data_IF_427235195413
#
_entry.id   IF_427235195413
#
_cell.length_a   1.000
_cell.length_b   1.000
_cell.length_c   1.000
_cell.angle_alpha   90.00
_cell.angle_beta   90.00
_cell.angle_gamma   90.00
#
_symmetry.space_group_name_H-M   'P 1'
#
loop_
_entity.id
_entity.type
_entity.pdbx_description
1 polymer ?
#
# COMPACT_ATOMS: atom_id res chain seq x y z
N UNK A 1 -2.17 4.08 -3.93
CA UNK A 1 -1.06 4.49 -2.90
C UNK A 1 -1.51 3.45 -1.75
N UNK A 2 -0.53 2.62 -0.99
CA UNK A 2 -1.21 1.48 -0.44
C UNK A 2 -0.02 1.69 0.73
N UNK A 3 0.11 1.96 1.79
CA UNK A 3 1.16 2.46 3.07
C UNK A 3 0.81 1.67 3.80
N UNK A 4 -0.03 0.58 4.48
CA UNK A 4 -0.74 -0.32 5.42
C UNK A 4 -1.35 1.05 6.59
N UNK A 5 -1.11 2.39 6.36
CA UNK A 5 -1.77 3.28 6.97
C UNK A 5 -3.06 4.09 6.84
N UNK A 6 -3.59 4.37 8.02
CA UNK A 6 -4.85 5.42 7.68
C UNK A 6 -4.25 6.62 7.99
N UNK A 7 -4.76 7.00 9.47
CA UNK A 7 -4.07 8.22 10.19
C UNK A 7 -3.28 7.07 11.23
N UNK A 8 -4.26 5.82 11.96
CA UNK A 8 -4.27 4.60 12.28
C UNK A 8 -3.67 3.59 11.43
N UNK A 9 -3.29 2.36 11.75
CA UNK A 9 -3.61 1.23 11.01
C UNK A 9 -4.87 1.15 10.66
N UNK A 10 -5.10 0.58 9.08
CA UNK A 10 -6.53 0.14 8.43
C UNK A 10 -7.22 -1.42 8.77
N UNK A 11 -8.31 -0.82 9.06
CA UNK A 11 -8.91 -2.32 9.32
C UNK A 11 -9.87 -2.44 8.31
N UNK A 12 -10.00 -3.64 8.54
CA UNK A 12 -11.20 -4.23 7.66
C UNK A 12 -10.99 -5.16 6.33
N UNK A 13 -11.81 -5.91 5.81
CA UNK A 13 -11.24 -6.85 4.73
C UNK A 13 -10.56 -6.60 3.40
N UNK A 14 -10.92 -5.15 3.08
CA UNK A 14 -9.98 -4.70 1.95
C UNK A 14 -8.48 -4.65 2.56
N UNK A 15 -7.94 -4.53 3.08
CA UNK A 15 -6.87 -4.22 3.81
C UNK A 15 -6.14 -5.49 3.72
N UNK A 16 -6.87 -6.79 4.31
CA UNK A 16 -6.36 -8.10 4.06
C UNK A 16 -6.22 -8.65 3.19
N UNK A 17 -7.23 -8.17 2.26
CA UNK A 17 -7.06 -8.94 0.37
C UNK A 17 -5.66 -8.00 -0.03
N UNK A 18 -5.51 -6.86 0.30
CA UNK A 18 -4.51 -5.76 -0.29
C UNK A 18 -2.87 -6.54 -0.03
N UNK A 19 -3.31 -6.31 1.82
CA UNK A 19 -2.05 -7.56 2.41
C UNK A 19 -1.53 -8.65 1.50
N UNK A 20 -2.49 -9.95 1.19
CA UNK A 20 -2.71 -10.99 0.56
C UNK A 20 -2.04 -11.21 -0.74
N UNK A 21 -2.81 -9.87 -1.87
CA UNK A 21 -2.05 -9.55 -2.85
C UNK A 21 -0.54 -9.42 -3.04
N UNK A 22 0.12 -8.46 -2.15
CA UNK A 22 1.54 -8.35 -1.63
C UNK A 22 2.04 -9.16 -1.41
N UNK A 23 1.89 -10.22 0.13
CA UNK A 23 2.67 -11.25 -0.12
C UNK A 23 2.54 -12.68 -1.25
N UNK A 24 1.88 -12.95 -1.84
CA UNK A 24 1.58 -13.25 -3.09
C UNK A 24 2.90 -13.01 -4.05
N UNK A 25 2.90 -11.80 -4.38
CA UNK A 25 3.80 -11.37 -5.35
C UNK A 25 5.47 -11.61 -4.87
N UNK A 26 5.72 -10.81 -3.63
CA UNK A 26 6.78 -10.84 -3.10
C UNK A 26 7.82 -11.82 -2.72
N UNK A 27 6.61 -13.25 -2.40
CA UNK A 27 7.05 -14.72 -2.73
C UNK A 27 7.69 -15.09 -3.78
N UNK A 28 6.69 -14.38 -5.21
CA UNK A 28 7.23 -14.71 -6.46
C UNK A 28 8.45 -14.25 -6.72
N UNK A 29 8.93 -12.81 -6.44
CA UNK A 29 9.90 -12.06 -6.36
C UNK A 29 11.08 -12.98 -5.76
N UNK A 30 10.72 -13.17 -4.74
CA UNK A 30 12.12 -13.93 -4.33
C UNK A 30 12.49 -15.15 -4.72
N UNK A 31 11.73 -15.76 -4.76
CA UNK A 31 11.86 -17.31 -5.85
C UNK A 31 12.16 -16.73 -7.31
N UNK A 32 12.09 -15.81 -7.87
CA UNK A 32 13.15 -15.11 -8.94
C UNK A 32 14.60 -15.04 -8.62
N UNK A 33 14.62 -14.54 -8.02
CA UNK A 33 16.06 -14.06 -7.24
C UNK A 33 16.82 -15.16 -6.88
N UNK A 34 16.51 -16.62 -5.80
CA UNK A 34 17.05 -17.95 -5.91
C UNK A 34 17.23 -18.31 -7.12
N UNK A 35 16.42 -18.14 -8.33
CA UNK A 35 16.56 -19.04 -9.46
C UNK A 35 17.74 -18.30 -10.64
N UNK A 36 17.94 -17.16 -10.48
CA UNK A 36 19.11 -16.07 -10.22
C UNK A 36 20.41 -17.01 -10.26
N UNK A 37 20.46 -16.99 -9.34
CA UNK A 37 22.02 -18.31 -8.88
C UNK A 37 21.98 -19.05 -9.62
N UNK A 38 21.38 -19.88 -11.02
CA UNK A 38 21.23 -21.25 -11.12
C UNK A 38 21.09 -20.77 -13.03
N UNK A 39 21.28 -19.56 -13.44
CA UNK A 39 20.98 -19.82 -14.91
C UNK A 39 21.93 -18.62 -15.57
N UNK A 40 23.10 -19.50 -15.39
CA UNK A 40 24.14 -18.97 -16.78
C UNK A 40 24.38 -19.99 -17.72
N UNK A 41 23.42 -20.31 -18.69
CA UNK A 41 23.20 -20.74 -20.04
C UNK A 41 22.24 -20.44 -20.94
N UNK A 42 22.65 -20.40 -22.41
CA UNK A 42 21.06 -20.04 -22.95
C UNK A 42 20.48 -21.20 -23.71
N UNK A 43 18.99 -21.32 -23.96
CA UNK A 43 17.87 -20.33 -24.61
C UNK A 43 16.87 -19.78 -23.45
N UNK A 44 17.05 -18.72 -23.08
CA UNK A 44 15.86 -18.14 -22.32
C UNK A 44 15.04 -17.34 -23.47
N UNK A 45 15.01 -17.44 -24.96
CA UNK A 45 14.46 -16.17 -25.63
C UNK A 45 13.41 -17.52 -26.14
N UNK A 46 13.49 -18.90 -26.24
CA UNK A 46 12.24 -19.63 -26.60
C UNK A 46 11.57 -20.02 -25.43
N UNK A 47 11.62 -19.96 -24.63
CA UNK A 47 11.10 -19.89 -23.01
C UNK A 47 9.84 -18.74 -22.84
N UNK A 48 10.62 -17.91 -23.01
CA UNK A 48 9.96 -16.75 -23.20
C UNK A 48 8.64 -16.83 -24.02
N UNK A 49 8.83 -17.24 -25.38
CA UNK A 49 7.58 -17.73 -26.69
C UNK A 49 6.90 -18.02 -26.15
N UNK A 50 7.19 -18.94 -25.31
CA UNK A 50 6.44 -20.28 -24.86
C UNK A 50 5.34 -20.03 -23.83
N UNK A 51 6.42 -19.31 -22.29
CA UNK A 51 5.74 -18.29 -21.80
C UNK A 51 4.53 -17.49 -22.18
N UNK A 52 4.73 -17.33 -23.50
CA UNK A 52 3.69 -15.65 -23.82
C UNK A 52 2.76 -16.72 -24.48
N UNK A 53 2.76 -17.75 -25.01
CA UNK A 53 1.35 -19.01 -25.34
C UNK A 53 1.01 -19.52 -24.48
N UNK A 54 0.74 -19.92 -23.51
CA UNK A 54 0.83 -20.26 -22.13
C UNK A 54 0.19 -19.42 -21.47
N UNK A 55 0.33 -18.13 -21.12
CA UNK A 55 -0.39 -16.87 -20.45
C UNK A 55 -1.65 -16.61 -21.46
N UNK A 56 -2.13 -16.95 -22.48
CA UNK A 56 -3.43 -16.82 -23.28
C UNK A 56 -4.16 -17.85 -22.76
N UNK A 57 -3.67 -18.76 -21.44
CA UNK A 57 -4.90 -19.65 -21.11
C UNK A 57 -4.80 -20.00 -19.72
N UNK A 58 -4.06 -19.25 -18.76
CA UNK A 58 -4.65 -18.75 -17.68
C UNK A 58 -5.64 -17.64 -17.24
N UNK A 59 -6.98 -18.22 -17.08
CA UNK A 59 -7.42 -17.06 -16.25
C UNK A 59 -6.76 -17.36 -14.96
N UNK A 60 -6.63 -15.57 -14.76
CA UNK A 60 -5.60 -15.11 -13.77
C UNK A 60 -6.81 -14.67 -13.01
N UNK A 61 -6.77 -15.33 -11.52
CA UNK A 61 -7.67 -15.01 -10.85
C UNK A 61 -8.39 -13.40 -10.93
N UNK A 62 -9.07 -13.24 -11.05
CA UNK A 62 -9.47 -11.48 -11.47
C UNK A 62 -9.75 -10.82 -10.07
N UNK A 63 -8.86 -10.39 -9.78
CA UNK A 63 -9.07 -9.18 -8.90
C UNK A 63 -10.27 -8.37 -8.54
N UNK A 64 -11.03 -8.13 -7.78
CA UNK A 64 -11.97 -7.57 -7.02
C UNK A 64 -12.02 -6.12 -7.82
N UNK A 65 -10.91 -5.39 -8.66
CA UNK A 65 -11.02 -4.43 -8.93
C UNK A 65 -10.99 -4.90 -10.75
N UNK A 66 -10.74 -5.66 -11.20
CA UNK A 66 -10.69 -6.20 -12.53
C UNK A 66 -12.63 -6.70 -12.66
N UNK A 67 -13.17 -7.47 -11.37
CA UNK A 67 -14.68 -7.05 -11.57
C UNK A 67 -15.37 -5.81 -11.77
N UNK A 68 -14.90 -4.92 -11.02
CA UNK A 68 -15.62 -3.88 -10.90
C UNK A 68 -15.09 -2.72 -12.47
N UNK A 69 -14.31 -3.34 -12.73
CA UNK A 69 -14.06 -3.16 -14.97
C UNK A 69 -12.79 -2.47 -14.82
N UNK A 70 -11.91 -2.29 -13.88
CA UNK A 70 -10.92 -1.55 -14.27
C UNK A 70 -9.38 -2.27 -14.38
N UNK A 71 -8.59 -2.39 -15.31
CA UNK A 71 -7.58 -2.77 -15.56
C UNK A 71 -6.25 -2.24 -14.00
N UNK A 72 -6.14 -4.09 -13.44
CA UNK A 72 -5.30 -3.66 -12.56
C UNK A 72 -3.83 -4.07 -12.59
N UNK A 73 -2.97 -2.99 -12.05
CA UNK A 73 -1.57 -3.23 -12.22
C UNK A 73 -0.78 -3.04 -10.93
N UNK A 74 -0.16 -3.83 -10.71
CA UNK A 74 1.15 -4.26 -9.45
C UNK A 74 0.59 -5.07 -8.77
N UNK A 75 0.88 -5.09 -7.24
CA UNK A 75 1.66 -3.93 -6.56
C UNK A 75 2.76 -3.75 -7.40
N UNK A 76 3.52 -2.10 -7.10
CA UNK A 76 4.86 -2.34 -7.39
C UNK A 76 5.30 -1.45 -6.28
N UNK A 77 6.84 -1.34 -6.17
CA UNK A 77 7.52 -0.54 -5.13
C UNK A 77 7.00 1.34 -5.83
N UNK A 78 6.58 1.86 -4.67
CA UNK A 78 6.19 3.25 -5.01
C UNK A 78 7.54 3.87 -4.48
N UNK A 79 8.77 3.46 -4.10
CA UNK A 79 10.16 3.91 -3.68
C UNK A 79 11.05 4.35 -5.06
N UNK A 80 10.30 2.90 -5.82
CA UNK A 80 11.79 3.08 -7.05
C UNK A 80 11.03 3.46 -8.32
N UNK A 81 11.49 4.72 -8.23
CA UNK A 81 10.80 5.60 -9.55
C UNK A 81 11.73 5.09 -10.93
N UNK A 82 12.96 3.86 -10.67
CA UNK A 82 12.94 4.13 -12.17
C UNK A 82 12.03 3.00 -13.23
N UNK A 83 10.94 2.19 -12.14
CA UNK A 83 10.38 1.77 -12.09
C UNK A 83 8.88 2.42 -12.34
N UNK A 84 8.85 3.86 -11.54
CA UNK A 84 7.20 3.62 -11.19
C UNK A 84 7.21 4.68 -12.20
N UNK A 85 8.07 5.75 -12.71
CA UNK A 85 7.84 6.77 -13.78
C UNK A 85 7.31 5.90 -15.39
N UNK A 86 8.50 4.90 -15.86
CA UNK A 86 8.20 4.26 -17.07
C UNK A 86 6.42 3.58 -17.48
N UNK A 87 6.00 3.18 -15.42
CA UNK A 87 4.80 2.49 -15.81
C UNK A 87 3.44 3.25 -15.85
N UNK A 88 4.27 4.61 -15.12
CA UNK A 88 3.02 5.77 -14.79
C UNK A 88 2.86 5.80 -16.84
N UNK A 89 3.95 6.08 -16.99
CA UNK A 89 3.88 6.40 -18.90
C UNK A 89 2.94 5.37 -19.40
N UNK A 90 3.70 3.97 -19.44
CA UNK A 90 2.47 3.23 -20.15
C UNK A 90 1.40 3.49 -19.52
N UNK A 91 0.71 3.45 -18.65
CA UNK A 91 -0.64 3.69 -18.14
C UNK A 91 -1.57 5.03 -18.50
N UNK A 92 -0.69 5.91 -18.76
CA UNK A 92 -1.17 7.19 -19.73
C UNK A 92 -1.48 6.91 -21.00
N UNK A 93 -0.81 6.58 -21.91
CA UNK A 93 -0.83 5.51 -23.15
C UNK A 93 -1.60 4.88 -23.40
N UNK A 94 -1.83 3.91 -22.47
CA UNK A 94 -3.26 3.33 -22.90
C UNK A 94 -4.55 3.98 -22.57
N UNK A 95 -4.26 4.80 -21.56
CA UNK A 95 -5.58 5.68 -21.75
C UNK A 95 -5.94 6.30 -22.89
N UNK A 96 -5.05 7.04 -23.02
CA UNK A 96 -5.24 8.00 -24.41
C UNK A 96 -5.48 7.02 -25.65
N UNK A 97 -4.87 5.24 -25.65
CA UNK A 97 -5.55 3.99 -26.80
C UNK A 97 -6.57 3.73 -26.16
N UNK A 98 -7.82 4.20 -25.26
CA UNK A 98 -8.73 4.18 -25.15
C UNK A 98 -9.22 2.38 -24.41
N UNK A 99 -8.24 2.45 -23.83
CA UNK A 99 -8.38 1.12 -22.73
C UNK A 99 -8.96 1.38 -21.58
N UNK A 100 -9.70 2.17 -21.18
CA UNK A 100 -10.45 2.21 -20.16
C UNK A 100 -10.06 2.50 -18.86
N UNK A 101 -10.55 2.66 -17.77
CA UNK A 101 -10.32 2.60 -16.30
C UNK A 101 -9.24 2.36 -15.96
N UNK A 102 -7.83 2.44 -15.55
CA UNK A 102 -7.24 1.99 -15.00
C UNK A 102 -6.46 1.63 -13.56
N UNK A 103 -6.08 1.31 -12.67
CA UNK A 103 -6.17 1.04 -10.96
C UNK A 103 -4.65 0.23 -10.87
N UNK A 104 -3.90 1.51 -10.48
CA UNK A 104 -2.27 1.52 -10.38
C UNK A 104 -2.37 1.22 -8.73
N UNK A 105 -1.84 -0.11 -8.51
CA UNK A 105 -1.26 -0.14 -6.88
C UNK A 105 0.19 -0.07 -6.60
N UNK A 106 0.14 1.08 -5.95
CA UNK A 106 1.78 1.59 -5.75
C UNK A 106 1.48 1.17 -4.33
N UNK A 107 2.49 0.51 -3.85
CA UNK A 107 3.13 0.06 -2.12
C UNK A 107 4.42 1.23 -1.95
N UNK A 108 3.44 2.36 -0.75
CA UNK A 108 4.66 2.57 -0.33
C UNK A 108 4.76 2.78 1.43
N UNK A 109 5.72 4.00 1.82
CA UNK A 109 5.86 3.72 3.71
C UNK A 109 5.52 5.18 3.77
N UNK A 110 4.87 5.12 4.82
CA UNK A 110 4.13 6.27 5.53
C UNK A 110 5.62 6.89 6.31
N UNK A 111 6.16 8.55 5.85
CA UNK A 111 6.98 8.95 6.48
C UNK A 111 8.10 9.10 5.97
N UNK A 112 8.53 7.72 4.62
CA UNK A 112 9.86 7.77 3.94
C UNK A 112 10.40 9.18 3.44
N UNK A 113 11.68 8.92 4.64
CA UNK A 113 12.92 9.82 3.77
C UNK A 113 12.65 10.57 5.51
N UNK A 114 11.90 10.27 6.61
CA UNK A 114 12.34 10.98 7.54
C UNK A 114 12.05 9.63 8.63
N UNK A 115 13.41 9.43 9.45
CA UNK A 115 13.19 8.48 10.49
C UNK A 115 12.37 8.23 11.29
N UNK A 116 11.98 9.70 11.94
CA UNK A 116 11.29 9.43 13.34
C UNK A 116 9.94 9.67 12.65
N UNK A 117 9.58 9.99 11.20
CA UNK A 117 7.96 9.56 10.91
C UNK A 117 8.07 8.15 10.03
N UNK A 118 8.84 7.58 9.85
CA UNK A 118 8.60 6.24 9.39
C UNK A 118 8.81 5.35 10.73
N UNK A 119 9.62 5.65 12.19
CA UNK A 119 8.99 4.92 13.50
C UNK A 119 7.71 5.25 13.98
N UNK A 120 6.96 6.74 14.05
CA UNK A 120 5.58 6.91 14.30
C UNK A 120 4.61 7.39 13.40
N UNK A 121 4.59 7.02 12.33
CA UNK A 121 3.49 7.47 11.40
C UNK A 121 2.53 7.95 11.98
N UNK A 122 1.81 7.90 13.08
CA UNK A 122 0.83 8.73 13.72
C UNK A 122 1.03 9.89 14.15
N UNK A 123 2.05 9.64 14.93
CA UNK A 123 2.12 10.91 15.59
C UNK A 123 2.85 12.10 14.64
N UNK A 124 3.37 11.96 13.96
CA UNK A 124 3.88 12.76 12.15
C UNK A 124 2.62 12.47 11.30
N UNK A 125 1.52 12.35 11.63
CA UNK A 125 0.42 12.30 10.30
C UNK A 125 0.24 13.87 9.84
N UNK A 126 -0.01 14.32 11.30
CA UNK A 126 -0.32 16.09 11.34
C UNK A 126 0.12 17.29 12.92
N UNK A 127 1.82 17.10 12.60
CA UNK A 127 2.81 17.65 13.43
C UNK A 127 1.83 19.14 13.53
N UNK A 128 2.05 19.77 14.65
CA UNK A 128 2.24 21.38 15.02
C UNK A 128 4.52 21.31 14.29
N UNK A 129 4.54 22.70 14.31
CA UNK A 129 5.70 23.58 14.35
C UNK A 129 6.69 22.32 15.12
N UNK A 130 7.80 21.65 14.45
CA UNK A 130 8.27 21.00 15.25
C UNK A 130 10.05 21.43 14.82
N UNK A 131 11.14 21.06 15.52
CA UNK A 131 12.59 20.76 14.73
C UNK A 131 12.99 19.49 14.18
N UNK A 132 12.99 19.56 12.68
CA UNK A 132 13.23 18.19 11.85
C UNK A 132 14.59 17.03 12.30
N UNK A 133 15.53 18.17 13.04
CA UNK A 133 16.84 17.07 13.56
C UNK A 133 16.35 17.23 15.18
N UNK A 134 15.75 17.15 15.49
CA UNK A 134 15.20 16.57 17.26
C UNK A 134 13.98 16.10 17.07
N UNK A 135 12.99 16.40 16.28
CA UNK A 135 11.44 15.02 16.19
C UNK A 135 11.06 15.83 16.97
N UNK A 136 9.27 15.52 16.83
CA UNK A 136 8.39 16.20 17.91
C UNK A 136 8.74 15.66 19.45
N UNK A 137 8.96 16.91 20.14
CA UNK A 137 8.53 16.55 21.58
C UNK A 137 7.69 16.58 22.26
N UNK A 138 7.43 15.50 23.79
CA UNK A 138 6.25 15.56 24.07
C UNK A 138 5.92 16.93 24.75
N UNK A 139 4.61 17.57 24.40
CA UNK A 139 3.93 18.87 24.70
C UNK A 139 3.83 19.16 26.00
N UNK A 140 4.14 19.74 27.13
CA UNK A 140 3.89 20.49 28.38
C UNK A 140 2.11 19.53 28.30
N UNK A 141 1.61 19.29 29.72
CA UNK A 141 0.15 19.13 30.09
C UNK A 141 -0.60 20.44 29.83
N UNK A 142 -1.28 20.29 27.87
CA UNK A 142 -2.31 21.11 27.77
C UNK A 142 -3.50 21.48 28.17
N UNK A 143 -4.47 22.49 28.53
CA UNK A 143 -5.65 22.45 28.72
C UNK A 143 -6.30 20.96 28.07
N UNK A 144 -7.57 20.32 28.97
CA UNK A 144 -8.16 19.63 28.57
C UNK A 144 -9.23 19.92 26.63
N UNK A 145 -8.55 19.02 25.62
CA UNK A 145 -9.64 19.22 24.57
C UNK A 145 -10.96 18.96 24.29
N UNK A 146 -11.71 19.31 23.57
CA UNK A 146 -13.28 19.44 23.48
C UNK A 146 -13.30 17.76 23.28
N UNK A 147 -12.18 17.12 21.84
CA UNK A 147 -11.90 15.51 21.66
C UNK A 147 -11.78 14.69 22.76
N UNK A 148 -11.07 15.31 23.94
CA UNK A 148 -10.94 14.50 25.16
C UNK A 148 -11.85 14.69 25.92
N UNK A 149 -12.34 15.65 26.61
CA UNK A 149 -13.98 15.70 27.48
C UNK A 149 -15.26 15.14 26.98
N UNK A 150 -14.94 14.77 25.32
CA UNK A 150 -16.18 14.18 24.46
C UNK A 150 -15.48 12.43 24.63
N UNK A 151 -14.80 12.16 24.49
CA UNK A 151 -14.26 10.66 24.67
C UNK A 151 -14.39 10.18 25.97
N UNK A 152 -13.77 10.88 26.99
CA UNK A 152 -14.00 10.68 28.47
C UNK A 152 -15.64 10.55 28.84
N UNK A 153 -16.35 11.19 28.63
CA UNK A 153 -17.45 11.24 28.68
C UNK A 153 -18.45 9.73 27.62
N UNK A 154 -18.05 9.91 26.84
CA UNK A 154 -18.73 8.35 25.86
C UNK A 154 -17.98 7.14 26.60
N UNK A 155 -16.45 6.80 27.12
CA UNK A 155 -16.29 6.04 28.22
C UNK A 155 -17.14 5.89 28.79
N UNK A 156 -17.66 6.43 29.83
CA UNK A 156 -18.33 7.11 31.11
C UNK A 156 -19.71 6.63 31.07
N UNK A 157 -20.32 6.97 29.70
CA UNK A 157 -21.49 6.43 29.24
C UNK A 157 -21.72 4.89 28.71
N UNK A 158 -20.60 5.17 28.44
CA UNK A 158 -20.68 2.86 27.49
C UNK A 158 -20.33 2.31 28.76
N UNK A 159 -20.10 2.62 30.03
CA UNK A 159 -19.78 1.96 31.02
C UNK A 159 -21.17 1.48 31.76
N UNK A 160 -22.37 2.64 31.66
CA UNK A 160 -23.56 2.60 31.95
C UNK A 160 -24.57 1.83 31.54
N UNK A 161 -24.43 2.61 29.96
CA UNK A 161 -25.49 1.79 29.21
C UNK A 161 -25.06 1.04 28.11
N UNK A 162 -25.42 -0.31 28.36
CA UNK A 162 -24.69 -1.54 27.26
C UNK A 162 -25.16 -1.21 26.12
N UNK A 163 -26.12 -0.32 25.92
CA UNK A 163 -26.86 -0.05 24.14
C UNK A 163 -26.17 0.54 23.39
N UNK A 164 -24.73 1.28 24.38
CA UNK A 164 -24.56 2.40 23.56
C UNK A 164 -23.24 1.66 22.89
N UNK A 165 -22.89 2.57 21.29
CA UNK A 165 -22.07 1.80 20.91
C UNK A 165 -20.71 3.38 20.28
N UNK A 166 -19.64 3.30 20.73
CA UNK A 166 -18.94 4.65 20.07
C UNK A 166 -18.06 3.85 18.89
#
# INVERSE_FOLDING_TARGET
NDNDMSISPPVGALNRYLARLMSGQFYAHTKKGIGRVLSMAPPVLELARRFEEHAKGMVVPATMFEEFGFNYIGPIDGHDLDSLVPTLRNIIARIDEGDGPQFLHVVTRKGQGYKLAEADPVLYHGPGRFNPVEGIRPAKPGKQTYTQVFGEWLCDMAAADPRLVG
#
